data_IF_505146115162
#
_entry.id   IF_505146115162
#
_cell.length_a   1.000
_cell.length_b   1.000
_cell.length_c   1.000
_cell.angle_alpha   90.00
_cell.angle_beta   90.00
_cell.angle_gamma   90.00
#
_symmetry.space_group_name_H-M   'P 1'
#
loop_
_entity.id
_entity.type
_entity.pdbx_description
1 polymer ?
#
# COMPACT_ATOMS: atom_id res chain seq x y z
N UNK A 1 21.25 -0.63 19.14
CA UNK A 1 19.81 0.18 19.16
C UNK A 1 20.06 1.64 18.86
N UNK A 2 19.37 1.89 17.82
CA UNK A 2 19.52 3.11 17.25
C UNK A 2 18.95 3.97 18.04
N UNK A 3 19.35 5.40 18.72
CA UNK A 3 18.81 5.79 18.96
C UNK A 3 17.87 7.17 18.57
N UNK A 4 16.35 6.27 18.80
CA UNK A 4 15.34 7.71 18.06
C UNK A 4 15.70 8.92 18.07
N UNK A 5 15.82 9.67 17.31
CA UNK A 5 16.39 11.53 17.63
C UNK A 5 14.68 12.15 17.84
N UNK A 6 14.92 12.83 19.13
CA UNK A 6 13.94 13.27 19.77
C UNK A 6 13.78 14.63 19.30
N UNK A 7 12.63 15.25 18.72
CA UNK A 7 11.94 16.64 18.29
C UNK A 7 11.36 16.79 19.86
N UNK A 8 11.54 17.96 20.04
CA UNK A 8 10.82 19.23 21.07
C UNK A 8 9.57 20.09 19.92
N UNK A 9 8.68 20.18 20.13
CA UNK A 9 7.98 21.28 20.31
C UNK A 9 7.11 22.00 21.16
N UNK A 10 7.52 23.15 20.78
CA UNK A 10 7.15 24.70 21.49
C UNK A 10 5.31 24.88 20.96
N UNK A 11 5.12 25.79 22.07
CA UNK A 11 3.79 26.52 21.51
C UNK A 11 3.95 27.23 21.01
N UNK A 12 4.86 28.00 20.32
CA UNK A 12 5.15 28.98 18.97
C UNK A 12 4.68 27.63 17.81
N UNK A 13 4.99 27.01 17.56
CA UNK A 13 5.00 25.79 17.11
C UNK A 13 6.23 25.41 16.07
N UNK A 14 7.52 26.29 16.81
CA UNK A 14 9.07 25.49 16.75
C UNK A 14 8.94 24.22 17.11
N UNK A 15 10.21 23.74 16.46
CA UNK A 15 10.58 22.23 16.32
C UNK A 15 12.18 22.08 16.93
N UNK A 16 12.72 21.92 17.41
CA UNK A 16 13.70 21.53 17.98
C UNK A 16 14.48 20.38 17.88
N UNK A 17 15.38 19.98 17.36
CA UNK A 17 15.82 18.57 17.29
C UNK A 17 17.29 18.46 18.47
N UNK A 18 17.10 17.84 19.05
CA UNK A 18 17.83 17.79 21.05
C UNK A 18 19.22 17.20 20.81
N UNK A 19 19.46 16.38 19.00
CA UNK A 19 21.00 15.91 19.18
C UNK A 19 21.43 16.94 18.08
N UNK A 20 21.01 17.81 17.19
CA UNK A 20 21.75 18.35 16.00
C UNK A 20 21.67 19.90 17.13
N UNK A 21 21.06 20.06 17.67
CA UNK A 21 20.92 21.11 19.04
C UNK A 21 20.20 22.21 18.10
N UNK A 22 19.66 22.45 16.67
CA UNK A 22 18.91 23.43 16.29
C UNK A 22 17.57 23.23 15.90
N UNK A 23 17.04 24.44 15.77
CA UNK A 23 15.89 24.35 15.37
C UNK A 23 15.70 23.70 13.77
N UNK A 24 14.48 22.97 13.69
CA UNK A 24 14.08 22.11 12.32
C UNK A 24 12.66 23.06 11.71
N UNK A 25 12.66 22.61 10.91
CA UNK A 25 10.87 22.77 9.86
C UNK A 25 10.11 21.10 9.81
N UNK A 26 9.20 20.97 9.57
CA UNK A 26 8.24 20.05 9.18
C UNK A 26 8.63 18.92 7.78
N UNK A 27 9.31 19.75 7.13
CA UNK A 27 9.83 19.35 5.67
C UNK A 27 11.19 18.53 5.94
N UNK A 28 12.06 19.09 6.92
CA UNK A 28 13.55 18.41 7.29
C UNK A 28 12.89 17.20 8.54
N UNK A 29 11.82 17.31 9.26
CA UNK A 29 11.58 15.70 10.00
C UNK A 29 10.74 15.05 8.91
N UNK A 30 10.57 15.32 7.24
CA UNK A 30 9.79 13.91 6.81
C UNK A 30 11.49 13.82 5.89
N UNK A 31 11.85 14.57 5.18
CA UNK A 31 13.57 13.88 5.06
C UNK A 31 14.06 12.91 5.88
N UNK A 32 14.13 13.36 7.15
CA UNK A 32 15.05 12.34 8.00
C UNK A 32 14.18 11.09 8.23
N UNK A 33 12.69 11.09 8.24
CA UNK A 33 12.09 9.82 8.03
C UNK A 33 12.48 9.18 6.51
N UNK A 34 12.69 9.67 5.53
CA UNK A 34 12.69 9.40 4.08
C UNK A 34 13.97 8.65 4.26
N UNK A 35 15.22 9.27 5.20
CA UNK A 35 16.56 8.83 4.88
C UNK A 35 16.70 7.18 5.96
N UNK A 36 15.24 6.71 6.72
CA UNK A 36 15.15 5.55 6.93
C UNK A 36 15.48 6.15 9.12
N UNK A 37 15.41 7.36 9.15
CA UNK A 37 15.54 7.72 10.42
C UNK A 37 14.15 7.66 11.78
N UNK A 38 14.88 6.83 12.82
CA UNK A 38 13.58 7.01 13.70
C UNK A 38 13.72 8.18 14.73
N UNK A 39 12.02 8.96 14.27
CA UNK A 39 11.87 10.45 15.25
C UNK A 39 10.81 10.38 15.94
N UNK A 40 10.68 10.84 17.14
CA UNK A 40 9.96 10.92 18.21
C UNK A 40 9.41 12.72 18.60
N UNK A 41 8.60 12.56 18.60
CA UNK A 41 8.00 14.15 18.65
C UNK A 41 7.30 14.75 19.61
N UNK A 42 8.14 15.54 20.53
CA UNK A 42 7.31 15.55 22.27
C UNK A 42 6.96 17.18 22.63
N UNK A 43 6.20 17.21 22.84
CA UNK A 43 5.43 18.38 23.42
C UNK A 43 6.28 19.01 24.74
N UNK A 44 6.69 19.83 24.11
CA UNK A 44 7.98 20.91 25.44
C UNK A 44 6.83 20.95 26.58
N UNK A 45 5.97 21.39 26.29
CA UNK A 45 5.09 21.77 27.88
C UNK A 45 4.96 20.57 28.93
N UNK A 46 3.94 19.75 28.12
CA UNK A 46 3.12 18.90 28.68
C UNK A 46 4.17 17.48 28.66
N UNK A 47 5.22 17.72 28.06
CA UNK A 47 5.99 15.63 28.04
C UNK A 47 5.17 14.92 27.29
N UNK A 48 4.07 15.50 26.52
CA UNK A 48 3.62 14.38 25.87
C UNK A 48 4.47 14.04 24.29
N UNK A 49 4.10 12.53 24.42
CA UNK A 49 4.34 12.13 22.94
C UNK A 49 3.21 12.92 21.84
N UNK A 50 3.42 13.41 20.84
CA UNK A 50 2.92 14.31 19.85
C UNK A 50 3.22 13.43 18.72
N UNK A 51 4.11 12.47 18.26
CA UNK A 51 4.73 11.81 17.04
C UNK A 51 3.65 11.20 16.16
N UNK A 52 2.66 11.04 16.46
CA UNK A 52 1.59 10.31 15.31
C UNK A 52 0.84 11.96 14.67
N UNK A 53 0.52 12.92 15.86
CA UNK A 53 -0.42 14.48 15.62
C UNK A 53 0.82 14.91 14.18
N UNK A 54 1.95 14.80 14.55
CA UNK A 54 3.27 15.73 13.86
C UNK A 54 3.29 15.06 12.35
N UNK A 55 3.51 13.64 12.08
CA UNK A 55 3.27 12.85 11.02
C UNK A 55 2.07 13.03 10.20
N UNK A 56 1.09 13.21 10.71
CA UNK A 56 -0.32 13.22 10.24
C UNK A 56 -0.40 14.57 9.72
N UNK A 57 0.58 15.41 10.22
CA UNK A 57 0.29 16.91 10.00
C UNK A 57 1.83 17.14 9.03
N UNK A 58 2.55 16.71 8.98
CA UNK A 58 3.76 16.49 7.45
C UNK A 58 2.67 15.97 6.23
N UNK A 59 2.27 14.84 6.83
CA UNK A 59 1.43 14.29 5.37
C UNK A 59 0.33 15.19 4.95
N UNK A 60 -0.61 15.69 5.33
CA UNK A 60 -1.59 16.77 4.96
C UNK A 60 -1.24 18.12 4.24
N UNK A 61 0.29 18.82 4.52
CA UNK A 61 1.05 19.49 4.19
C UNK A 61 1.73 19.03 2.57
N UNK A 62 2.15 18.26 3.04
CA UNK A 62 2.83 17.56 1.56
C UNK A 62 1.18 17.32 0.43
N UNK A 63 0.46 17.02 1.16
CA UNK A 63 -0.77 16.61 0.19
C UNK A 63 -1.14 18.04 -0.49
N UNK A 64 -1.16 18.92 0.85
CA UNK A 64 -1.81 20.62 -0.10
C UNK A 64 -0.83 21.49 -1.01
N UNK A 65 0.13 20.47 -0.68
CA UNK A 65 1.18 21.02 -2.14
C UNK A 65 1.01 20.57 -3.42
N UNK A 66 0.42 18.96 -3.31
CA UNK A 66 0.64 18.24 -4.27
C UNK A 66 -0.72 18.43 -5.68
N UNK A 67 -0.24 18.61 -6.90
CA UNK A 67 -0.45 18.33 -7.74
C UNK A 67 -1.87 17.98 -8.03
N UNK A 68 -2.27 16.36 -7.35
CA UNK A 68 -3.31 15.54 -7.38
C UNK A 68 -3.96 15.66 -5.79
N UNK A 69 -4.99 16.19 -5.63
CA UNK A 69 -5.82 16.31 -4.43
C UNK A 69 -6.29 15.34 -4.59
N UNK A 70 -7.35 15.32 -3.12
CA UNK A 70 -7.90 13.95 -2.78
C UNK A 70 -9.22 14.74 -3.57
N UNK A 71 -9.60 13.70 -3.95
CA UNK A 71 -11.14 13.70 -4.84
C UNK A 71 -12.13 13.99 -3.47
N UNK A 72 -13.10 15.23 -3.57
CA UNK A 72 -13.99 16.13 -2.80
C UNK A 72 -15.24 14.65 -2.62
N UNK A 73 -15.71 14.03 -3.29
CA UNK A 73 -16.55 13.09 -2.98
C UNK A 73 -15.79 12.15 -1.67
N UNK A 74 -14.95 11.47 -1.86
CA UNK A 74 -14.27 10.65 -1.07
C UNK A 74 -14.00 11.72 0.35
N UNK A 75 -13.20 13.20 0.86
CA UNK A 75 -13.81 13.62 1.41
C UNK A 75 -15.09 14.29 2.03
N UNK A 76 -15.56 14.00 1.67
CA UNK A 76 -17.54 13.84 1.81
C UNK A 76 -17.52 12.51 2.67
N UNK A 77 -17.03 11.90 2.27
CA UNK A 77 -17.36 10.64 2.40
C UNK A 77 -17.34 10.18 3.60
N UNK A 78 -15.83 10.67 3.84
CA UNK A 78 -15.03 10.66 4.91
C UNK A 78 -16.15 11.59 6.48
N UNK A 79 -16.48 12.62 6.35
CA UNK A 79 -17.12 13.54 7.12
C UNK A 79 -18.46 12.82 7.14
N UNK A 80 -18.91 12.02 6.25
CA UNK A 80 -20.79 11.57 6.70
C UNK A 80 -20.41 10.05 7.30
N UNK A 81 -19.30 9.32 7.21
CA UNK A 81 -19.47 8.32 7.86
C UNK A 81 -18.81 8.19 9.58
N UNK A 82 -19.01 9.33 10.03
CA UNK A 82 -19.45 9.71 11.44
C UNK A 82 -18.45 9.73 12.74
N UNK A 83 -17.18 9.05 12.20
CA UNK A 83 -16.17 9.02 13.27
C UNK A 83 -14.87 9.98 13.08
N UNK A 84 -14.85 10.87 11.42
CA UNK A 84 -13.98 11.67 11.24
C UNK A 84 -12.77 11.04 10.78
N UNK A 85 -12.62 9.66 10.83
CA UNK A 85 -11.56 9.75 11.39
C UNK A 85 -10.73 9.38 9.93
N UNK A 86 -9.26 9.90 9.10
CA UNK A 86 -8.83 9.17 8.10
C UNK A 86 -8.15 7.93 8.28
N UNK A 87 -8.06 7.80 9.47
CA UNK A 87 -7.38 6.24 10.04
C UNK A 87 -8.87 5.05 9.57
N UNK A 88 -9.90 5.35 9.84
CA UNK A 88 -11.35 4.49 9.54
C UNK A 88 -11.42 4.40 7.73
N UNK A 89 -11.26 5.38 7.25
CA UNK A 89 -11.57 5.68 5.76
C UNK A 89 -9.79 4.53 5.56
N UNK A 90 -8.74 4.76 6.02
CA UNK A 90 -7.34 3.66 5.63
C UNK A 90 -7.77 2.56 5.90
N UNK A 91 -7.98 1.96 6.73
CA UNK A 91 -8.23 0.68 7.75
C UNK A 91 -8.93 0.10 6.62
N UNK A 92 -10.74 0.92 5.72
CA UNK A 92 -11.47 0.23 5.31
C UNK A 92 -10.92 0.23 3.58
N UNK A 93 -9.64 0.78 3.19
CA UNK A 93 -9.49 0.61 2.31
C UNK A 93 -7.96 0.08 1.96
N UNK A 94 -7.35 -0.24 2.81
CA UNK A 94 -5.97 -1.07 3.55
C UNK A 94 -6.35 -2.60 3.29
N UNK A 95 -7.74 -2.67 3.64
CA UNK A 95 -7.83 -4.11 3.80
C UNK A 95 -8.70 -4.63 2.62
N UNK A 96 -8.88 -3.86 1.48
CA UNK A 96 -9.49 -3.57 0.00
C UNK A 96 -9.09 -3.94 -1.05
N UNK A 97 -7.48 -3.80 -1.08
CA UNK A 97 -7.20 -2.73 -2.68
C UNK A 97 -5.90 -3.47 -3.54
N UNK A 98 -5.53 -4.72 -2.59
CA UNK A 98 -4.56 -5.55 -2.88
C UNK A 98 -4.31 -6.87 -2.72
N UNK A 99 -6.04 -6.58 -2.11
CA UNK A 99 -6.45 -8.69 -2.01
C UNK A 99 -7.47 -9.13 -3.27
N UNK A 100 -8.15 -8.26 -3.69
CA UNK A 100 -9.03 -8.23 -5.09
C UNK A 100 -8.38 -8.13 -6.09
N UNK A 101 -7.39 -7.80 -6.25
CA UNK A 101 -6.48 -7.69 -7.59
C UNK A 101 -6.11 -9.19 -7.62
N UNK A 102 -5.07 -9.23 -6.58
CA UNK A 102 -4.57 -11.03 -6.52
C UNK A 102 -6.08 -11.72 -6.68
N UNK A 103 -6.52 -11.68 -6.39
CA UNK A 103 -7.95 -12.94 -6.81
C UNK A 103 -8.45 -12.92 -7.36
N UNK A 104 -8.55 -11.34 -7.99
CA UNK A 104 -9.11 -12.09 -9.44
C UNK A 104 -8.10 -12.08 -10.91
N UNK A 105 -6.87 -11.76 -10.24
CA UNK A 105 -5.89 -12.31 -11.23
C UNK A 105 -5.95 -13.94 -10.99
N UNK A 106 -5.40 -14.41 -9.82
CA UNK A 106 -5.44 -15.90 -9.60
C UNK A 106 -6.93 -16.51 -10.20
N UNK A 107 -8.18 -16.14 -9.85
CA UNK A 107 -9.03 -16.30 -11.06
C UNK A 107 -9.04 -16.56 -12.24
N UNK A 108 -8.54 -15.70 -12.58
CA UNK A 108 -8.64 -15.59 -14.38
C UNK A 108 -7.81 -16.65 -14.99
N UNK A 109 -6.33 -16.60 -14.13
CA UNK A 109 -5.38 -17.66 -14.33
C UNK A 109 -5.96 -19.26 -14.11
N UNK A 110 -6.95 -19.50 -13.47
CA UNK A 110 -7.45 -20.73 -13.26
C UNK A 110 -8.58 -20.85 -13.87
N UNK A 111 -9.30 -20.02 -14.73
CA UNK A 111 -10.32 -19.74 -15.77
C UNK A 111 -9.48 -20.45 -16.71
N UNK A 112 -8.36 -19.68 -17.31
CA UNK A 112 -7.48 -19.85 -18.81
C UNK A 112 -7.41 -21.22 -18.57
N UNK A 113 -6.71 -22.01 -17.44
CA UNK A 113 -6.11 -23.05 -17.42
C UNK A 113 -6.92 -23.95 -17.57
N UNK A 114 -7.90 -24.07 -16.91
CA UNK A 114 -9.41 -25.22 -16.89
C UNK A 114 -9.92 -24.58 -18.42
N UNK A 115 -10.03 -23.78 -19.09
CA UNK A 115 -10.31 -23.45 -20.72
C UNK A 115 -9.08 -24.11 -21.68
N UNK A 116 -7.99 -24.03 -21.40
CA UNK A 116 -7.04 -24.33 -21.95
C UNK A 116 -6.99 -25.90 -21.89
N UNK A 117 -7.08 -26.67 -21.04
CA UNK A 117 -7.60 -28.04 -20.97
C UNK A 117 -8.06 -28.73 -21.54
N UNK A 118 -9.60 -28.03 -21.30
CA UNK A 118 -10.79 -28.22 -22.32
C UNK A 118 -10.71 -28.16 -23.83
N UNK A 119 -9.66 -27.08 -24.35
CA UNK A 119 -8.98 -26.97 -25.42
C UNK A 119 -8.22 -28.05 -25.95
N UNK A 120 -7.62 -28.74 -25.06
CA UNK A 120 -6.90 -29.67 -25.54
C UNK A 120 -7.40 -30.81 -25.53
N UNK A 121 -8.19 -31.35 -24.80
CA UNK A 121 -9.57 -32.46 -24.90
C UNK A 121 -10.23 -32.59 -25.79
N UNK A 122 -10.43 -31.18 -26.40
CA UNK A 122 -11.60 -30.67 -27.56
C UNK A 122 -10.31 -31.03 -29.10
N UNK A 123 -9.47 -30.59 -28.83
CA UNK A 123 -8.60 -30.87 -29.66
C UNK A 123 -8.22 -32.31 -30.28
N UNK A 124 -8.00 -32.92 -28.80
CA UNK A 124 -7.56 -34.52 -29.12
C UNK A 124 -8.44 -35.52 -29.21
N UNK A 125 -9.64 -35.22 -29.80
CA UNK A 125 -10.70 -35.73 -30.73
C UNK A 125 -10.20 -35.68 -31.81
N UNK A 126 -9.46 -36.47 -32.60
CA UNK A 126 -9.51 -36.72 -34.19
C UNK A 126 -10.34 -38.21 -34.22
N UNK A 127 -11.14 -38.35 -34.52
CA UNK A 127 -11.68 -39.55 -35.30
C UNK A 127 -11.30 -40.51 -35.69
N UNK A 128 -10.53 -41.74 -35.81
CA UNK A 128 -10.66 -42.85 -37.19
C UNK A 128 -9.70 -42.39 -38.38
N UNK A 129 -8.75 -43.58 -38.23
CA UNK A 129 -9.01 -44.50 -38.96
C UNK A 129 -8.13 -45.91 -38.72
N UNK A 130 -9.15 -47.03 -38.08
CA UNK A 130 -8.46 -48.36 -38.25
C UNK A 130 -7.89 -48.72 -40.10
N UNK A 131 -6.65 -49.25 -40.24
CA UNK A 131 -6.57 -50.46 -41.20
C UNK A 131 -5.50 -51.68 -40.64
N UNK A 132 -6.27 -52.65 -41.17
CA UNK A 132 -5.49 -54.00 -41.17
C UNK A 132 -4.51 -54.74 -41.83
N UNK A 133 -3.82 -55.12 -41.25
CA UNK A 133 -2.65 -56.29 -41.99
C UNK A 133 -1.87 -55.94 -43.01
N UNK A 134 -0.53 -56.47 -42.70
CA UNK A 134 0.79 -57.23 -43.53
C UNK A 134 1.50 -58.19 -42.92
N UNK A 135 0.95 -59.74 -43.08
CA UNK A 135 1.49 -60.76 -42.62
C UNK A 135 2.73 -61.29 -44.29
N UNK A 136 3.96 -61.08 -43.53
CA UNK A 136 4.88 -62.45 -44.73
C UNK A 136 6.55 -61.99 -44.60
N UNK A 137 6.91 -62.82 -43.97
CA UNK A 137 7.37 -63.86 -44.38
C UNK A 137 9.05 -63.57 -45.76
N UNK A 138 9.92 -64.45 -46.08
CA UNK A 138 11.18 -64.28 -46.44
C UNK A 138 11.60 -62.99 -46.42
N UNK A 139 13.66 -63.14 -46.10
CA UNK A 139 14.26 -63.75 -46.46
C UNK A 139 15.24 -64.39 -45.48
#
# INVERSE_FOLDING_TARGET
MEKAKIIKRYQNRKLYDTDASCYVTLDEIAEMIQQGEEVTVVDNRNQKDITAATLTQIIFEKQKRSEAPIPISTLRHIIQQGDGSFSSFLSKSGDGNQLDLIQTLESQVKDLSVKLSDLEQKAGMVPGKEAHAAKTAEV
#
